data_IF_170814865081
#
_entry.id   IF_170814865081
#
_cell.length_a   1.000
_cell.length_b   1.000
_cell.length_c   1.000
_cell.angle_alpha   90.00
_cell.angle_beta   90.00
_cell.angle_gamma   90.00
#
_symmetry.space_group_name_H-M   'P 1'
#
loop_
_entity.id
_entity.type
_entity.pdbx_description
1 polymer ?
#
# COMPACT_ATOMS: atom_id res chain seq x y z
N UNK A 1 -1.90 -15.98 16.27
CA UNK A 1 -1.79 -14.87 17.17
C UNK A 1 -1.28 -14.29 16.57
N UNK A 2 -2.60 -13.05 16.24
CA UNK A 2 -1.73 -11.82 15.15
C UNK A 2 -0.75 -11.05 16.46
N UNK A 3 0.43 -10.64 15.57
CA UNK A 3 1.31 -10.15 16.47
C UNK A 3 1.23 -8.09 16.00
N UNK A 4 0.37 -8.03 17.39
CA UNK A 4 0.40 -6.59 17.24
C UNK A 4 1.67 -5.99 17.16
N UNK A 5 2.73 -5.47 16.29
CA UNK A 5 3.71 -4.87 16.10
C UNK A 5 3.47 -3.54 15.15
N UNK A 6 3.91 -2.19 16.05
CA UNK A 6 3.93 -1.21 15.93
C UNK A 6 3.89 -0.73 14.41
N UNK A 7 2.92 -0.20 13.93
CA UNK A 7 2.83 0.43 12.37
C UNK A 7 3.64 0.04 11.27
N UNK A 8 4.00 -1.14 10.73
CA UNK A 8 4.73 -1.73 10.21
C UNK A 8 3.78 -2.80 9.64
N UNK A 9 3.11 -3.02 8.43
CA UNK A 9 2.81 -4.06 7.68
C UNK A 9 3.68 -5.07 7.75
N UNK A 10 4.03 -5.94 7.99
CA UNK A 10 5.67 -7.02 7.41
C UNK A 10 4.62 -7.87 6.98
N UNK A 11 4.83 -7.87 5.72
CA UNK A 11 4.01 -8.66 4.65
C UNK A 11 4.72 -9.97 4.24
N UNK A 12 4.65 -10.67 3.89
CA UNK A 12 5.28 -12.65 3.65
C UNK A 12 6.05 -12.29 3.48
N UNK A 13 7.35 -12.79 3.52
CA UNK A 13 8.72 -12.57 2.92
C UNK A 13 8.45 -13.17 1.47
N UNK A 14 7.96 -14.43 1.08
CA UNK A 14 8.12 -15.18 0.34
C UNK A 14 6.73 -14.64 -1.32
N UNK A 15 6.50 -12.77 -1.23
CA UNK A 15 5.78 -12.30 -1.86
C UNK A 15 6.89 -12.28 -3.45
N UNK A 16 8.53 -12.19 -2.96
CA UNK A 16 8.40 -11.89 -4.47
C UNK A 16 8.33 -12.91 -5.67
N UNK A 17 8.31 -14.25 -4.98
CA UNK A 17 7.65 -15.19 -6.40
C UNK A 17 6.97 -15.40 -6.57
N UNK A 18 5.35 -14.23 -5.93
CA UNK A 18 4.27 -14.38 -6.58
C UNK A 18 3.72 -14.02 -8.04
N UNK A 19 2.85 -14.35 -8.51
CA UNK A 19 2.23 -13.66 -9.57
C UNK A 19 2.47 -12.16 -9.39
N UNK A 20 2.11 -11.14 -9.79
CA UNK A 20 2.24 -9.82 -9.59
C UNK A 20 0.52 -9.25 -9.53
N UNK A 21 -0.08 -9.65 -9.98
CA UNK A 21 -1.89 -9.56 -9.62
C UNK A 21 -2.22 -10.06 -8.31
N UNK A 22 -1.88 -11.58 -7.89
CA UNK A 22 -1.86 -12.23 -6.69
C UNK A 22 -1.02 -11.48 -5.33
N UNK A 23 -0.03 -10.83 -5.80
CA UNK A 23 0.85 -9.99 -4.69
C UNK A 23 -0.18 -8.81 -4.36
N UNK A 24 -0.11 -7.75 -5.27
CA UNK A 24 -1.56 -7.07 -5.88
C UNK A 24 -2.83 -6.95 -5.06
N UNK A 25 -3.39 -8.23 -5.39
CA UNK A 25 -4.22 -8.84 -5.04
C UNK A 25 -4.08 -8.85 -2.84
N UNK A 26 -3.31 -9.57 -2.89
CA UNK A 26 -3.28 -9.42 -1.42
C UNK A 26 -2.66 -7.63 -0.41
N UNK A 27 -1.93 -6.87 -1.20
CA UNK A 27 -1.87 -5.55 -0.83
C UNK A 27 -3.69 -5.22 -0.19
N UNK A 28 -4.41 -5.41 -1.76
CA UNK A 28 -5.86 -4.73 -1.37
C UNK A 28 -6.45 -5.18 -0.08
N UNK A 29 -6.10 -6.46 -0.12
CA UNK A 29 -6.89 -7.38 0.94
C UNK A 29 -6.76 -6.80 2.04
N UNK A 30 -5.27 -6.28 2.43
CA UNK A 30 -5.00 -5.70 3.65
C UNK A 30 -5.12 -4.33 3.71
N UNK A 31 -5.27 -3.11 2.72
CA UNK A 31 -5.71 -2.60 3.00
C UNK A 31 -7.64 -2.46 2.90
N UNK A 32 -7.94 -3.67 2.93
CA UNK A 32 -9.96 -3.54 2.84
C UNK A 32 -9.51 -3.89 4.50
N UNK A 33 -8.93 -4.94 5.00
CA UNK A 33 -8.84 -5.00 6.52
C UNK A 33 -8.96 -3.66 7.28
N UNK A 34 -9.83 -2.80 7.35
CA UNK A 34 -9.99 -2.41 8.54
C UNK A 34 -11.33 -2.39 9.01
N UNK A 35 -12.04 -1.88 9.84
CA UNK A 35 -12.93 -2.59 10.73
C UNK A 35 -13.13 -1.28 11.56
N UNK A 36 -14.80 -1.20 11.85
CA UNK A 36 -15.36 0.71 12.50
C UNK A 36 -15.69 -0.10 14.00
N UNK A 37 -15.45 0.71 14.83
CA UNK A 37 -15.89 -0.08 16.27
C UNK A 37 -17.09 0.63 17.00
N UNK A 38 -18.22 0.47 17.11
CA UNK A 38 -19.44 1.19 16.97
C UNK A 38 -19.04 1.46 18.78
N UNK A 39 -18.36 1.50 19.70
CA UNK A 39 -18.20 2.08 21.23
C UNK A 39 -17.14 3.35 20.74
N UNK A 40 -16.36 3.33 19.35
CA UNK A 40 -15.50 4.63 19.46
C UNK A 40 -16.04 5.47 18.55
N UNK A 41 -16.22 6.94 18.83
CA UNK A 41 -17.04 7.92 18.22
C UNK A 41 -16.38 7.95 16.70
N UNK A 42 -17.49 8.54 15.77
CA UNK A 42 -17.06 8.29 14.46
C UNK A 42 -15.82 10.28 14.65
N UNK A 43 -15.82 10.85 15.02
CA UNK A 43 -14.97 12.09 14.98
C UNK A 43 -13.66 11.20 15.11
N UNK A 44 -13.13 10.48 16.15
CA UNK A 44 -11.79 9.69 16.19
C UNK A 44 -11.27 8.98 14.66
N UNK A 45 -12.25 8.34 14.23
CA UNK A 45 -11.77 7.98 13.00
C UNK A 45 -11.26 9.04 11.59
N UNK A 46 -11.88 10.35 11.93
CA UNK A 46 -11.84 10.74 11.02
C UNK A 46 -10.71 11.88 11.25
N UNK A 47 -10.07 12.07 12.35
CA UNK A 47 -8.93 12.50 12.66
C UNK A 47 -7.94 11.39 12.54
N UNK A 48 -8.16 10.21 12.99
CA UNK A 48 -6.76 9.16 12.80
C UNK A 48 -6.94 8.77 11.22
N UNK A 49 -7.85 9.33 10.26
CA UNK A 49 -7.93 8.83 8.90
C UNK A 49 -6.50 9.96 8.25
N UNK A 50 -6.49 11.50 8.80
CA UNK A 50 -5.95 12.11 8.54
C UNK A 50 -4.31 11.88 8.65
N UNK A 51 -4.26 11.09 10.04
CA UNK A 51 -2.96 10.82 9.77
C UNK A 51 -2.51 9.50 8.99
N UNK A 52 -3.45 8.51 9.38
CA UNK A 52 -3.29 7.63 7.65
C UNK A 52 -2.73 7.92 6.86
N UNK A 53 -2.97 9.07 5.64
CA UNK A 53 -2.77 9.73 4.90
C UNK A 53 -1.44 10.55 4.93
N UNK A 54 -1.69 10.81 6.40
CA UNK A 54 -0.22 11.72 6.51
C UNK A 54 1.03 10.79 6.17
N UNK A 55 0.99 9.39 7.01
CA UNK A 55 1.62 8.36 6.71
C UNK A 55 1.64 7.68 5.59
N UNK A 56 0.73 7.93 5.05
CA UNK A 56 1.12 6.83 3.68
C UNK A 56 2.41 8.05 2.66
N UNK A 57 1.95 9.37 2.53
CA UNK A 57 2.89 10.33 2.27
C UNK A 57 4.23 9.97 2.41
N UNK A 58 4.47 9.50 4.04
CA UNK A 58 5.95 9.19 3.89
C UNK A 58 6.21 8.27 3.55
N UNK A 59 5.36 6.91 3.41
CA UNK A 59 6.13 6.03 3.35
C UNK A 59 6.20 6.17 1.66
N UNK A 60 5.58 7.15 0.55
CA UNK A 60 5.76 7.25 -0.76
C UNK A 60 7.56 7.57 -0.68
N UNK A 61 7.90 8.54 0.49
CA UNK A 61 8.67 9.35 0.17
C UNK A 61 10.04 8.67 0.23
N UNK A 62 10.11 7.53 1.43
CA UNK A 62 10.46 6.56 1.80
C UNK A 62 11.12 5.68 0.26
N UNK A 63 10.32 5.83 -0.42
CA UNK A 63 10.05 4.74 -1.50
C UNK A 63 9.69 3.07 -0.88
N UNK A 64 8.43 3.14 0.52
CA UNK A 64 7.97 1.80 0.94
C UNK A 64 6.34 2.09 0.28
N UNK A 65 6.30 2.14 -1.21
CA UNK A 65 5.27 1.92 -1.75
C UNK A 65 3.97 1.17 -1.52
N UNK A 66 4.28 -0.19 -1.15
CA UNK A 66 3.28 -1.70 -0.85
C UNK A 66 2.62 -0.53 0.48
N UNK A 67 3.34 -0.56 1.87
CA UNK A 67 2.50 0.42 2.61
C UNK A 67 1.75 1.55 2.68
N UNK A 68 2.18 2.78 1.74
CA UNK A 68 1.61 3.49 0.93
C UNK A 68 0.10 3.00 0.95
N UNK A 69 0.34 2.77 -0.31
CA UNK A 69 -0.50 1.74 -1.59
C UNK A 69 -1.74 1.01 0.30
N UNK A 70 -1.19 0.28 0.64
CA UNK A 70 -1.96 -0.06 2.01
C UNK A 70 -2.65 0.80 2.83
N UNK A 71 -2.39 1.97 3.15
CA UNK A 71 -2.64 3.23 4.04
C UNK A 71 -3.51 3.79 3.19
N UNK A 72 -3.32 3.98 1.70
CA UNK A 72 -4.29 4.92 1.15
C UNK A 72 -5.58 3.70 0.86
N UNK A 73 -5.49 2.52 0.65
CA UNK A 73 -6.53 1.45 0.98
C UNK A 73 -7.42 1.64 2.14
N UNK A 74 -6.58 1.80 2.86
CA UNK A 74 -7.47 1.37 4.53
C UNK A 74 -8.14 3.00 4.73
N UNK A 75 -7.28 3.91 4.34
CA UNK A 75 -8.13 5.21 4.61
C UNK A 75 -9.36 5.37 3.17
N UNK A 76 -9.60 4.89 1.97
CA UNK A 76 -10.57 4.95 1.06
C UNK A 76 -11.87 4.17 1.53
N UNK A 77 -11.44 3.03 1.96
CA UNK A 77 -12.13 1.87 2.67
C UNK A 77 -13.08 2.10 4.00
N UNK A 78 -12.48 2.65 4.43
CA UNK A 78 -12.84 3.44 5.88
C UNK A 78 -14.20 4.24 5.96
N UNK A 79 -13.81 5.43 4.80
CA UNK A 79 -14.71 6.63 4.83
C UNK A 79 -15.27 6.29 3.22
N UNK A 80 -14.93 5.51 2.73
CA UNK A 80 -15.88 5.14 1.30
C UNK A 80 -17.11 3.97 1.91
N UNK A 81 -16.67 2.94 2.44
CA UNK A 81 -17.53 2.11 2.75
C UNK A 81 -18.00 1.95 4.16
N UNK A 82 -16.78 1.51 5.39
CA UNK A 82 -16.99 1.00 6.78
C UNK A 82 -17.86 2.20 7.54
N UNK A 83 -17.32 3.45 7.54
CA UNK A 83 -17.69 4.55 8.85
C UNK A 83 -19.49 4.82 8.58
N UNK A 84 -19.54 5.24 7.32
CA UNK A 84 -21.22 5.12 7.16
C UNK A 84 -22.18 4.41 7.60
N UNK A 85 -22.15 2.59 8.61
CA UNK A 85 -22.59 1.86 9.25
C UNK A 85 -22.80 2.31 10.31
N UNK A 86 -21.69 3.56 11.28
CA UNK A 86 -21.74 3.72 11.98
C UNK A 86 -22.97 3.93 12.85
N UNK A 87 -23.87 4.14 13.94
CA UNK A 87 -24.80 4.34 14.11
C UNK A 87 -24.89 6.18 15.03
N UNK A 88 -23.90 6.44 15.09
CA UNK A 88 -23.97 7.63 15.66
C UNK A 88 -23.02 8.69 14.22
N UNK A 89 -22.81 8.10 12.83
CA UNK A 89 -22.22 8.66 11.53
C UNK A 89 -22.82 9.98 11.58
N UNK A 90 -24.30 10.28 11.57
CA UNK A 90 -24.67 11.47 11.75
C UNK A 90 -24.08 12.86 12.73
N UNK A 91 -23.80 12.59 13.75
CA UNK A 91 -23.37 13.31 14.55
C UNK A 91 -22.13 14.26 14.30
N UNK A 92 -20.95 13.46 13.26
CA UNK A 92 -19.87 14.32 12.84
C UNK A 92 -20.03 15.36 11.98
N UNK A 93 -19.34 16.55 12.32
CA UNK A 93 -19.54 18.03 12.35
C UNK A 93 -19.08 17.90 10.46
N UNK A 94 -20.21 18.90 9.64
CA UNK A 94 -20.13 18.97 8.59
C UNK A 94 -18.76 19.37 7.70
N UNK A 95 -17.76 20.27 8.40
CA UNK A 95 -16.95 20.60 8.45
C UNK A 95 -15.80 19.20 8.08
N UNK A 96 -15.62 18.26 9.50
CA UNK A 96 -14.85 17.41 8.94
C UNK A 96 -15.23 16.38 8.35
N UNK A 97 -16.24 15.91 7.66
CA UNK A 97 -16.89 15.31 6.63
C UNK A 97 -16.67 16.57 4.99
N UNK A 98 -16.79 17.42 5.16
CA UNK A 98 -15.66 18.17 3.53
C UNK A 98 -14.66 17.93 3.69
N UNK A 99 -13.72 17.85 5.08
CA UNK A 99 -12.45 18.11 4.34
C UNK A 99 -11.87 16.66 4.51
N UNK A 100 -12.71 15.49 4.71
CA UNK A 100 -12.07 14.05 4.53
C UNK A 100 -12.79 14.05 2.81
N UNK A 101 -14.08 14.40 2.43
CA UNK A 101 -14.29 14.37 0.66
C UNK A 101 -13.10 15.45 0.72
N UNK A 102 -12.66 16.50 0.47
CA UNK A 102 -11.74 16.82 -0.45
C UNK A 102 -10.39 16.14 -0.04
N UNK A 103 -9.67 15.13 1.26
CA UNK A 103 -9.10 14.36 1.16
C UNK A 103 -8.68 12.77 0.12
N UNK A 104 -10.36 12.61 0.14
CA UNK A 104 -10.24 11.48 -0.60
C UNK A 104 -10.37 12.46 -1.99
N UNK A 105 -10.89 12.91 -2.51
CA UNK A 105 -10.59 13.36 -3.71
C UNK A 105 -9.06 13.53 -4.22
N UNK A 106 -8.04 13.96 -3.24
CA UNK A 106 -6.58 13.87 -3.31
C UNK A 106 -6.05 12.45 -3.53
N UNK A 107 -6.27 11.56 -2.10
CA UNK A 107 -5.99 10.13 -2.35
C UNK A 107 -6.83 9.38 -3.56
N UNK A 108 -7.29 9.17 -3.90
CA UNK A 108 -8.08 8.36 -4.97
C UNK A 108 -7.13 8.64 -6.38
N UNK A 109 -6.80 9.44 -6.98
CA UNK A 109 -5.92 9.43 -7.77
C UNK A 109 -4.20 9.01 -7.54
N UNK A 110 -3.93 9.40 -6.57
CA UNK A 110 -2.79 8.69 -5.91
C UNK A 110 -2.81 7.17 -5.75
N UNK A 111 -3.97 6.67 -5.04
CA UNK A 111 -3.95 5.09 -5.03
C UNK A 111 -3.68 4.80 -6.49
N UNK A 112 -4.70 5.15 -7.33
CA UNK A 112 -4.55 4.29 -8.65
C UNK A 112 -3.08 4.85 -9.28
N UNK A 113 -2.57 5.54 -9.52
CA UNK A 113 -1.21 5.68 -10.04
C UNK A 113 -0.04 4.58 -9.23
N UNK A 114 -0.11 4.85 -7.89
CA UNK A 114 0.60 3.99 -7.01
C UNK A 114 0.08 2.30 -7.14
N UNK A 115 -0.95 1.99 -7.77
CA UNK A 115 -1.57 0.54 -7.97
C UNK A 115 -0.77 0.36 -9.37
N UNK A 116 -0.76 1.15 -10.23
CA UNK A 116 -0.30 0.94 -11.70
C UNK A 116 1.16 0.59 -11.73
N UNK A 117 1.97 1.34 -10.41
CA UNK A 117 3.24 1.27 -10.21
C UNK A 117 3.62 0.19 -9.79
N UNK A 118 3.04 -0.16 -8.55
CA UNK A 118 3.42 -1.57 -8.04
C UNK A 118 3.54 -2.45 -8.70
N UNK A 119 2.19 -2.54 -9.71
CA UNK A 119 1.86 -3.68 -10.71
C UNK A 119 3.26 -3.48 -11.81
N UNK A 120 3.77 -2.79 -12.45
CA UNK A 120 4.70 -2.49 -13.40
C UNK A 120 5.92 -2.88 -12.83
N UNK A 121 6.47 -2.39 -11.35
CA UNK A 121 7.21 -3.31 -10.79
C UNK A 121 7.66 -4.58 -10.35
N UNK A 122 6.28 -5.19 -10.10
CA UNK A 122 6.01 -7.00 -9.72
C UNK A 122 6.04 -7.55 -10.90
N UNK A 123 5.63 -6.92 -12.33
CA UNK A 123 5.77 -7.67 -13.44
C UNK A 123 7.30 -7.73 -13.88
N UNK A 124 7.78 -6.58 -13.81
CA UNK A 124 9.59 -6.39 -14.25
C UNK A 124 10.28 -7.35 -13.44
N UNK A 125 9.85 -7.35 -11.74
CA UNK A 125 10.62 -8.44 -10.85
C UNK A 125 10.39 -10.26 -11.13
N UNK A 126 8.79 -10.09 -11.46
CA UNK A 126 8.66 -11.37 -12.07
C UNK A 126 9.53 -12.42 -13.46
N UNK A 127 9.48 -11.10 -14.20
CA UNK A 127 10.06 -11.97 -15.63
C UNK A 127 11.57 -12.03 -15.14
N UNK A 128 12.35 -10.99 -14.87
CA UNK A 128 13.79 -11.14 -14.30
C UNK A 128 14.11 -12.53 -13.37
N UNK A 129 13.29 -12.74 -12.41
CA UNK A 129 13.11 -14.36 -12.09
C UNK A 129 13.02 -15.37 -13.13
N UNK A 130 12.12 -15.26 -13.85
CA UNK A 130 12.24 -16.57 -15.10
C UNK A 130 13.23 -16.00 -16.34
N UNK A 131 13.91 -15.28 -16.16
CA UNK A 131 14.94 -14.90 -17.41
C UNK A 131 15.82 -15.30 -16.88
N UNK A 132 16.68 -15.32 -15.37
CA UNK A 132 17.35 -15.44 -14.60
C UNK A 132 17.63 -16.85 -14.16
N UNK A 133 16.56 -17.75 -13.99
CA UNK A 133 15.62 -19.35 -14.02
C UNK A 133 16.19 -19.93 -15.33
N UNK A 134 16.06 -19.25 -16.83
CA UNK A 134 16.47 -20.06 -18.20
C UNK A 134 17.01 -19.49 -18.36
N UNK A 135 18.48 -19.03 -18.14
CA UNK A 135 19.36 -18.64 -18.39
C UNK A 135 20.82 -19.41 -17.16
N UNK A 136 20.48 -19.81 -16.64
CA UNK A 136 21.17 -20.93 -15.25
C UNK A 136 20.79 -22.03 -15.24
N UNK A 137 20.81 -22.82 -16.63
CA UNK A 137 21.59 -23.83 -16.77
C UNK A 137 22.55 -24.38 -17.57
N UNK A 138 23.16 -23.08 -16.92
CA UNK A 138 25.15 -23.14 -17.88
C UNK A 138 25.75 -22.84 -16.97
N UNK A 139 26.67 -23.75 -16.06
CA UNK A 139 27.78 -23.64 -15.44
C UNK A 139 28.01 -23.23 -14.15
N UNK A 140 28.29 -24.15 -13.37
CA UNK A 140 28.92 -24.31 -12.31
C UNK A 140 29.68 -22.98 -11.10
N UNK A 141 29.18 -22.95 -10.06
CA UNK A 141 29.84 -22.34 -8.68
C UNK A 141 30.29 -21.28 -8.54
N UNK A 142 30.60 -20.36 -7.32
CA UNK A 142 31.14 -20.50 -7.00
C UNK A 142 30.46 -18.53 -6.62
N UNK A 143 30.56 -17.99 -5.52
CA UNK A 143 29.93 -16.64 -4.75
C UNK A 143 29.50 -15.64 -5.70
N UNK A 144 28.29 -15.47 -5.60
CA UNK A 144 27.87 -14.31 -5.85
C UNK A 144 26.54 -13.40 -4.70
N UNK A 145 26.70 -13.17 -3.75
CA UNK A 145 26.00 -12.58 -2.76
C UNK A 145 24.85 -11.78 -3.47
N UNK A 146 23.75 -11.96 -2.96
CA UNK A 146 22.45 -10.86 -3.63
C UNK A 146 22.75 -9.52 -3.69
N UNK A 147 22.86 -9.26 -5.49
CA UNK A 147 22.97 -7.80 -5.75
C UNK A 147 21.60 -7.33 -5.56
N UNK A 148 21.12 -6.72 -4.65
CA UNK A 148 19.79 -5.66 -4.01
C UNK A 148 20.37 -4.77 -5.04
N UNK A 149 20.33 -4.93 -6.85
CA UNK A 149 19.83 -3.53 -7.33
C UNK A 149 18.73 -2.96 -7.30
N UNK A 150 18.42 -1.69 -6.84
CA UNK A 150 17.19 -1.48 -6.67
C UNK A 150 16.33 -0.69 -8.08
N UNK A 151 15.86 -1.58 -8.93
CA UNK A 151 15.16 -1.00 -10.23
C UNK A 151 14.12 -0.26 -9.79
N UNK A 152 13.32 -0.93 -8.78
CA UNK A 152 12.52 0.05 -8.20
C UNK A 152 12.72 1.33 -7.72
N UNK A 153 13.80 1.83 -7.28
CA UNK A 153 13.94 2.83 -6.62
C UNK A 153 14.76 4.24 -8.64
N UNK A 154 14.57 3.25 -9.75
CA UNK A 154 15.27 4.13 -10.83
C UNK A 154 13.92 4.43 -11.66
N UNK A 155 13.07 3.36 -11.75
CA UNK A 155 11.58 3.79 -12.26
C UNK A 155 10.69 5.09 -11.64
N UNK A 156 11.21 4.84 -9.71
CA UNK A 156 10.72 6.11 -9.22
C UNK A 156 11.25 7.14 -9.57
N UNK A 157 12.91 7.25 -9.87
CA UNK A 157 13.23 8.51 -10.37
C UNK A 157 12.77 8.97 -12.18
N UNK A 158 12.52 8.20 -13.22
CA UNK A 158 12.48 8.01 -13.97
C UNK A 158 10.85 8.55 -14.12
N UNK A 159 10.04 8.20 -13.12
CA UNK A 159 8.99 8.36 -13.23
C UNK A 159 8.00 10.01 -12.48
N UNK A 160 9.01 10.49 -11.65
CA UNK A 160 9.01 11.49 -11.06
C UNK A 160 9.55 12.95 -11.41
N UNK A 161 10.71 12.25 -12.59
CA UNK A 161 11.18 14.03 -13.06
C UNK A 161 11.90 14.70 -12.11
N UNK A 162 12.81 14.19 -10.95
CA UNK A 162 13.82 14.85 -10.55
C UNK A 162 15.08 14.21 -11.56
#
# INVERSE_FOLDING_TARGET
>A
MENKKNGIFSLPSDLKIMDPSTRLKTLTEYGNAVEVDNNIPPKRYYRSGLEMVRMADVYMKEGNLENAFILYMKFMTLFIEKIRYHPDFSTVPVTDRATNAQKLREVMPKAEKLKSQLMECYENEYKRYFDEQSSGQVTDNRSRGPRLNSQCFQIFCEAVGL
#
